data_IF_556594235811
#
_entry.id   IF_556594235811
#
_cell.length_a   1.000
_cell.length_b   1.000
_cell.length_c   1.000
_cell.angle_alpha   90.00
_cell.angle_beta   90.00
_cell.angle_gamma   90.00
#
_symmetry.space_group_name_H-M   'P 1'
#
loop_
_entity.id
_entity.type
_entity.pdbx_description
1 polymer ?
#
# COMPACT_ATOMS: atom_id res chain seq x y z
N UNK A 1 26.42 31.45 17.24
CA UNK A 1 26.06 31.69 15.88
C UNK A 1 26.11 30.14 14.93
N UNK A 2 25.33 29.15 15.90
CA UNK A 2 25.12 27.57 15.95
C UNK A 2 24.05 27.24 16.00
N UNK A 3 23.01 27.94 16.45
CA UNK A 3 21.64 28.12 16.75
C UNK A 3 20.59 28.28 15.33
N UNK A 4 21.35 28.42 14.31
CA UNK A 4 20.89 28.91 13.30
C UNK A 4 20.60 28.21 12.26
N UNK A 5 21.34 27.19 11.71
CA UNK A 5 21.82 26.37 10.82
C UNK A 5 20.72 24.71 11.48
N UNK A 6 20.25 24.73 13.16
CA UNK A 6 19.51 23.84 13.11
C UNK A 6 18.53 23.67 12.93
N UNK A 7 17.75 25.20 12.95
CA UNK A 7 16.48 25.22 12.06
C UNK A 7 16.20 25.47 10.63
N UNK A 8 17.10 25.64 9.60
CA UNK A 8 17.18 24.90 8.32
C UNK A 8 17.10 23.71 7.90
N UNK A 9 18.26 22.69 8.43
CA UNK A 9 18.10 21.41 8.75
C UNK A 9 17.26 20.63 8.70
N UNK A 10 16.49 21.06 9.39
CA UNK A 10 14.87 20.45 10.22
C UNK A 10 13.94 21.21 9.21
N UNK A 11 13.82 22.00 8.42
CA UNK A 11 13.10 23.06 7.88
C UNK A 11 13.24 21.89 6.13
N UNK A 12 14.09 21.55 5.68
CA UNK A 12 14.71 20.59 4.83
C UNK A 12 14.11 19.31 4.82
N UNK A 13 14.91 18.60 5.93
CA UNK A 13 13.53 17.27 6.06
C UNK A 13 11.95 17.63 6.40
N UNK A 14 11.28 18.49 7.24
CA UNK A 14 9.81 18.50 6.98
C UNK A 14 9.57 18.96 5.59
N UNK A 15 10.50 19.61 4.62
CA UNK A 15 10.38 19.92 2.77
C UNK A 15 10.21 18.42 1.98
N UNK A 16 11.63 17.80 2.49
CA UNK A 16 11.48 16.46 1.71
C UNK A 16 10.13 15.90 2.31
N UNK A 17 9.64 15.52 3.15
CA UNK A 17 8.30 15.06 3.77
C UNK A 17 7.24 15.38 3.37
N UNK A 18 7.04 16.72 2.63
CA UNK A 18 5.78 17.72 1.70
C UNK A 18 6.43 17.77 0.58
N UNK A 19 7.37 16.98 -0.07
CA UNK A 19 7.34 17.41 -1.45
C UNK A 19 6.75 16.62 -2.91
N UNK A 20 6.13 16.86 -3.27
CA UNK A 20 5.53 15.94 -4.54
C UNK A 20 6.99 15.71 -5.39
N UNK A 21 7.04 14.58 -5.61
CA UNK A 21 7.95 13.76 -6.48
C UNK A 21 7.68 14.54 -7.79
N UNK A 22 8.46 14.55 -8.66
CA UNK A 22 8.40 14.88 -10.10
C UNK A 22 7.78 14.12 -10.83
N UNK A 23 7.85 12.78 -11.19
CA UNK A 23 6.76 11.94 -11.23
C UNK A 23 5.64 11.30 -11.04
N UNK A 24 4.94 12.13 -9.98
CA UNK A 24 4.12 12.08 -9.62
C UNK A 24 2.76 11.80 -10.80
N UNK A 25 2.99 12.42 -12.01
CA UNK A 25 1.83 13.07 -12.74
C UNK A 25 1.32 12.01 -13.90
N UNK A 26 2.60 11.07 -13.83
CA UNK A 26 1.82 9.61 -14.71
C UNK A 26 1.42 8.38 -13.52
N UNK A 27 2.11 8.23 -12.43
CA UNK A 27 1.88 7.24 -11.66
C UNK A 27 0.31 7.19 -10.87
N UNK A 28 0.09 8.70 -10.57
CA UNK A 28 -1.40 9.66 -10.38
C UNK A 28 -2.66 8.74 -10.99
N UNK A 29 -2.38 8.46 -12.63
CA UNK A 29 -3.51 7.89 -13.53
C UNK A 29 -3.65 6.55 -13.34
N UNK A 30 -2.16 5.74 -12.99
CA UNK A 30 -1.98 3.98 -12.76
C UNK A 30 -2.88 4.32 -11.59
N UNK A 31 -2.70 4.80 -10.55
CA UNK A 31 -3.60 5.03 -9.14
C UNK A 31 -4.63 5.31 -9.33
N UNK A 32 -5.30 6.05 -10.33
CA UNK A 32 -6.77 5.86 -10.76
C UNK A 32 -7.78 5.10 -11.25
N UNK A 33 -6.75 4.23 -12.10
CA UNK A 33 -7.05 3.18 -12.61
C UNK A 33 -7.34 2.07 -11.95
N UNK A 34 -6.27 1.89 -10.86
CA UNK A 34 -6.35 0.60 -10.03
C UNK A 34 -7.19 1.15 -8.77
N UNK A 35 -7.79 2.28 -8.69
CA UNK A 35 -9.05 2.64 -7.79
C UNK A 35 -9.96 2.52 -8.18
N UNK A 36 -10.31 2.60 -9.93
CA UNK A 36 -11.58 2.43 -10.29
C UNK A 36 -11.15 0.82 -10.35
N UNK A 37 -10.83 0.07 -10.76
CA UNK A 37 -9.93 -1.64 -10.47
C UNK A 37 -10.82 -1.84 -9.01
N UNK A 38 -10.47 -1.59 -7.87
CA UNK A 38 -10.58 -1.92 -6.55
C UNK A 38 -12.06 -1.34 -6.59
N UNK A 39 -12.72 -0.31 -6.90
CA UNK A 39 -13.69 0.24 -6.85
C UNK A 39 -14.86 -0.90 -7.36
N UNK A 40 -14.55 -1.11 -8.12
CA UNK A 40 -15.18 -2.52 -9.28
C UNK A 40 -15.20 -3.88 -8.55
N UNK A 41 -14.11 -3.97 -7.99
CA UNK A 41 -14.09 -5.11 -7.46
C UNK A 41 -15.23 -5.13 -5.74
N UNK A 42 -14.81 -3.99 -5.22
CA UNK A 42 -16.25 -4.19 -4.03
C UNK A 42 -17.46 -4.15 -4.22
N UNK A 43 -17.62 -3.49 -5.86
CA UNK A 43 -19.04 -3.37 -6.22
C UNK A 43 -19.39 -4.79 -6.80
N UNK A 44 -18.55 -5.53 -7.31
CA UNK A 44 -19.18 -6.66 -7.72
C UNK A 44 -18.90 -7.56 -6.62
N UNK A 45 -18.50 -7.35 -5.55
CA UNK A 45 -18.97 -8.39 -4.35
C UNK A 45 -20.41 -7.89 -3.94
N UNK A 46 -20.93 -6.44 -3.93
CA UNK A 46 -21.75 -6.00 -3.40
C UNK A 46 -22.93 -6.37 -4.39
N UNK A 47 -22.86 -6.54 -5.60
CA UNK A 47 -23.29 -6.59 -6.97
C UNK A 47 -23.67 -8.49 -6.83
N UNK A 48 -22.52 -9.19 -6.58
CA UNK A 48 -22.97 -10.38 -6.03
C UNK A 48 -23.85 -11.30 -5.47
N UNK A 49 -24.18 -10.21 -3.82
CA UNK A 49 -25.11 -10.02 -3.16
C UNK A 49 -26.40 -9.70 -3.81
N UNK A 50 -26.27 -9.12 -4.72
CA UNK A 50 -27.85 -8.39 -5.45
C UNK A 50 -28.06 -9.23 -6.10
N UNK A 51 -27.07 -9.82 -7.04
CA UNK A 51 -27.79 -11.01 -7.97
C UNK A 51 -27.86 -11.75 -7.68
N UNK A 52 -27.34 -12.38 -6.48
CA UNK A 52 -27.66 -13.43 -5.26
C UNK A 52 -29.22 -13.79 -5.55
N UNK A 53 -29.75 -12.09 -4.94
CA UNK A 53 -31.04 -12.13 -4.25
C UNK A 53 -32.09 -11.55 -5.57
N UNK A 54 -31.39 -11.36 -6.82
CA UNK A 54 -32.19 -11.31 -7.93
C UNK A 54 -32.35 -12.29 -8.92
N UNK A 55 -31.03 -13.22 -8.62
CA UNK A 55 -31.56 -15.15 -9.00
C UNK A 55 -31.87 -15.57 -8.21
N UNK A 56 -32.55 -15.64 -6.98
CA UNK A 56 -33.19 -16.26 -6.22
C UNK A 56 -34.59 -15.72 -6.55
N UNK A 57 -34.71 -14.75 -7.10
CA UNK A 57 -36.06 -14.14 -7.36
C UNK A 57 -36.47 -14.65 -8.97
N UNK A 58 -35.76 -14.38 -9.90
CA UNK A 58 -35.79 -15.42 -11.10
C UNK A 58 -36.23 -16.82 -11.12
N UNK A 59 -35.42 -17.47 -10.24
CA UNK A 59 -35.50 -18.94 -9.88
C UNK A 59 -37.21 -19.24 -9.58
N UNK A 60 -37.37 -17.94 -8.57
CA UNK A 60 -38.82 -18.86 -8.04
C UNK A 60 -39.79 -17.61 -8.86
N UNK A 61 -39.64 -16.84 -10.12
CA UNK A 61 -40.33 -16.82 -10.96
C UNK A 61 -40.56 -17.98 -11.94
N UNK A 62 -39.42 -18.43 -12.74
CA UNK A 62 -39.12 -19.54 -13.30
C UNK A 62 -40.07 -20.92 -13.03
N UNK A 63 -39.69 -21.22 -11.42
CA UNK A 63 -40.51 -22.13 -11.11
C UNK A 63 -42.13 -21.56 -10.73
N UNK A 64 -42.68 -20.81 -11.01
CA UNK A 64 -43.81 -20.20 -11.26
C UNK A 64 -44.70 -21.02 -12.24
N UNK A 65 -44.11 -19.90 -13.85
CA UNK A 65 -44.14 -20.42 -14.63
C UNK A 65 -44.27 -21.92 -14.92
N UNK A 66 -42.82 -22.33 -14.65
CA UNK A 66 -43.09 -24.08 -15.03
C UNK A 66 -44.40 -25.03 -13.61
N UNK A 67 -44.96 -24.42 -12.67
CA UNK A 67 -45.92 -24.36 -12.08
C UNK A 67 -47.20 -24.50 -13.25
N UNK A 68 -47.52 -22.93 -13.51
CA UNK A 68 -48.10 -22.53 -14.08
C UNK A 68 -48.99 -22.98 -15.39
N UNK A 69 -47.46 -23.43 -15.81
CA UNK A 69 -47.55 -24.13 -17.83
C UNK A 69 -48.26 -25.93 -17.22
N UNK A 70 -47.22 -26.55 -16.24
CA UNK A 70 -47.81 -27.84 -16.21
C UNK A 70 -49.28 -27.66 -15.34
N UNK A 71 -49.89 -26.84 -14.64
CA UNK A 71 -51.15 -27.15 -14.04
C UNK A 71 -52.21 -26.51 -15.43
N UNK A 72 -51.83 -26.11 -16.23
CA UNK A 72 -52.70 -25.58 -17.36
C UNK A 72 -52.15 -26.57 -18.79
N UNK A 73 -51.69 -27.45 -18.44
CA UNK A 73 -51.86 -28.44 -19.80
C UNK A 73 -50.46 -27.71 -20.87
N UNK A 74 -49.84 -26.47 -20.50
CA UNK A 74 -49.38 -25.08 -21.81
C UNK A 74 -48.09 -25.90 -21.68
N UNK A 75 -47.29 -26.44 -22.76
CA UNK A 75 -45.82 -26.56 -23.10
C UNK A 75 -45.13 -25.55 -23.03
N UNK A 76 -45.71 -24.84 -23.69
CA UNK A 76 -44.91 -23.31 -23.93
C UNK A 76 -44.66 -22.39 -22.92
N UNK A 77 -45.31 -22.44 -21.84
CA UNK A 77 -45.01 -21.59 -20.40
C UNK A 77 -43.89 -22.80 -19.56
N UNK A 78 -44.28 -23.94 -19.91
CA UNK A 78 -43.38 -24.82 -18.95
C UNK A 78 -41.79 -24.59 -19.73
N UNK A 79 -41.55 -24.33 -21.45
CA UNK A 79 -40.29 -24.35 -22.03
C UNK A 79 -39.99 -23.26 -21.29
N UNK A 80 -40.35 -21.95 -21.76
CA UNK A 80 -40.50 -20.17 -21.20
C UNK A 80 -39.54 -20.44 -19.82
N UNK A 81 -40.40 -21.25 -18.62
CA UNK A 81 -39.49 -21.29 -17.23
C UNK A 81 -38.30 -21.74 -17.82
N UNK A 82 -37.90 -23.36 -18.13
CA UNK A 82 -36.96 -23.69 -18.41
C UNK A 82 -35.99 -22.97 -19.47
N UNK A 83 -36.17 -22.10 -20.40
CA UNK A 83 -35.33 -21.12 -20.86
C UNK A 83 -34.55 -19.72 -20.22
N UNK A 84 -35.43 -19.35 -19.33
CA UNK A 84 -35.62 -18.56 -18.16
C UNK A 84 -34.18 -18.76 -16.91
N UNK A 85 -34.25 -20.04 -16.66
CA UNK A 85 -33.58 -20.95 -15.60
C UNK A 85 -32.21 -21.07 -16.11
N UNK A 86 -32.38 -21.60 -17.37
CA UNK A 86 -30.59 -21.62 -17.97
C UNK A 86 -30.02 -20.49 -18.24
N UNK A 87 -30.78 -19.71 -18.48
CA UNK A 87 -30.03 -18.02 -18.81
C UNK A 87 -29.79 -17.14 -17.29
N UNK A 88 -30.47 -17.41 -16.54
CA UNK A 88 -30.00 -17.20 -15.02
C UNK A 88 -29.28 -17.79 -14.58
N UNK A 89 -28.96 -18.93 -14.85
CA UNK A 89 -27.69 -19.97 -14.36
C UNK A 89 -26.01 -19.54 -14.63
N UNK A 90 -26.45 -19.44 -16.67
CA UNK A 90 -25.73 -18.87 -17.51
C UNK A 90 -24.72 -17.52 -17.02
N UNK A 91 -25.51 -17.01 -16.70
CA UNK A 91 -25.57 -15.54 -16.11
C UNK A 91 -24.91 -15.35 -14.69
N UNK A 92 -24.79 -16.43 -13.76
CA UNK A 92 -23.85 -16.27 -12.60
C UNK A 92 -22.98 -16.93 -12.95
N UNK A 93 -23.16 -17.94 -13.82
CA UNK A 93 -21.82 -18.40 -14.03
C UNK A 93 -20.90 -17.39 -15.04
N UNK A 94 -21.45 -16.68 -15.50
CA UNK A 94 -20.40 -16.04 -16.44
C UNK A 94 -20.20 -14.75 -15.60
N UNK A 95 -20.82 -14.27 -14.32
CA UNK A 95 -20.44 -13.79 -13.09
C UNK A 95 -19.28 -13.97 -12.31
N UNK A 96 -19.74 -15.27 -11.97
CA UNK A 96 -18.58 -15.88 -11.11
C UNK A 96 -17.24 -16.33 -11.70
N UNK A 97 -17.40 -16.53 -12.79
CA UNK A 97 -16.01 -16.47 -13.88
C UNK A 97 -14.73 -15.27 -14.01
N UNK A 98 -15.99 -14.26 -14.24
CA UNK A 98 -15.46 -12.39 -14.34
C UNK A 98 -15.27 -12.32 -13.16
N UNK A 99 -15.97 -12.42 -11.90
CA UNK A 99 -15.17 -12.39 -10.85
C UNK A 99 -13.98 -12.54 -10.49
N UNK A 100 -13.78 -14.21 -10.51
CA UNK A 100 -12.81 -15.17 -10.33
C UNK A 100 -11.16 -14.72 -11.38
N UNK A 101 -11.65 -14.40 -12.29
CA UNK A 101 -10.65 -13.66 -12.94
C UNK A 101 -10.28 -12.35 -12.99
N UNK A 102 -10.95 -11.59 -11.76
CA UNK A 102 -10.49 -9.94 -11.44
C UNK A 102 -9.81 -10.10 -10.29
N UNK A 103 -10.38 -11.35 -9.46
CA UNK A 103 -9.53 -11.23 -8.06
C UNK A 103 -8.22 -12.01 -8.14
N UNK A 104 -7.73 -12.69 -9.10
CA UNK A 104 -6.30 -13.35 -9.30
C UNK A 104 -5.65 -12.32 -10.04
N UNK A 105 -6.65 -11.53 -11.03
CA UNK A 105 -5.46 -10.13 -11.77
C UNK A 105 -5.27 -9.53 -10.26
N UNK A 106 -5.57 -8.94 -9.13
CA UNK A 106 -5.79 -8.02 -8.45
C UNK A 106 -4.73 -8.80 -7.36
N UNK A 107 -4.76 -10.18 -6.82
CA UNK A 107 -3.68 -10.58 -6.28
C UNK A 107 -2.56 -10.83 -7.19
N UNK A 108 -2.46 -10.66 -8.77
CA UNK A 108 -0.80 -10.56 -8.96
C UNK A 108 -0.41 -9.22 -8.30
N UNK A 109 -0.98 -8.17 -8.89
CA UNK A 109 -0.51 -6.91 -8.64
C UNK A 109 -0.23 -6.49 -7.39
N UNK A 110 -1.16 -6.98 -6.27
CA UNK A 110 -0.78 -7.10 -4.65
C UNK A 110 0.77 -7.99 -4.42
N UNK A 111 0.60 -9.16 -5.06
CA UNK A 111 1.61 -9.93 -4.78
C UNK A 111 3.32 -8.97 -5.45
N UNK A 112 2.93 -8.86 -6.56
CA UNK A 112 4.26 -7.87 -7.02
C UNK A 112 4.45 -6.50 -6.16
N UNK A 113 3.51 -5.53 -5.83
CA UNK A 113 3.51 -4.90 -5.15
C UNK A 113 4.23 -4.93 -3.86
N UNK A 114 3.61 -6.06 -3.42
CA UNK A 114 4.53 -6.66 -1.82
C UNK A 114 5.93 -7.29 -1.71
N UNK A 115 6.37 -7.85 -3.49
CA UNK A 115 7.40 -7.91 -3.23
C UNK A 115 8.23 -6.59 -3.17
N UNK A 116 8.37 -5.62 -4.15
CA UNK A 116 8.92 -4.37 -3.78
C UNK A 116 8.68 -3.60 -2.69
N UNK A 117 7.80 -3.83 -2.03
CA UNK A 117 8.47 -3.51 -0.30
C UNK A 117 9.26 -4.44 0.05
N UNK A 118 8.90 -5.35 0.15
CA UNK A 118 9.88 -6.69 0.89
C UNK A 118 11.44 -6.21 0.64
N UNK A 119 11.13 -6.08 -0.76
CA UNK A 119 12.67 -5.36 -1.45
C UNK A 119 13.47 -4.28 -0.60
N UNK A 120 12.60 -3.35 -0.85
CA UNK A 120 12.65 -1.99 0.33
C UNK A 120 12.89 -2.04 1.38
N UNK A 121 12.47 -3.23 2.36
CA UNK A 121 12.64 -3.28 3.62
C UNK A 121 13.51 -4.09 4.06
N UNK A 122 14.14 -4.83 2.72
CA UNK A 122 15.28 -5.91 3.23
C UNK A 122 16.40 -4.54 2.82
N UNK A 123 16.35 -3.14 1.90
CA UNK A 123 17.68 -2.53 2.12
C UNK A 123 17.51 -1.99 2.93
N UNK A 124 16.72 -1.12 3.51
CA UNK A 124 16.58 -1.03 4.49
C UNK A 124 16.89 -1.13 5.67
N UNK A 125 16.52 -2.78 6.07
CA UNK A 125 17.24 -3.21 7.05
C UNK A 125 19.04 -3.28 7.16
N UNK A 126 19.47 -3.65 5.79
CA UNK A 126 20.74 -3.67 5.51
C UNK A 126 21.05 -2.13 5.83
N UNK A 127 20.92 -1.23 5.60
CA UNK A 127 21.29 0.41 5.27
C UNK A 127 21.53 0.67 6.86
N UNK A 128 20.38 0.49 7.77
CA UNK A 128 20.18 0.86 9.14
C UNK A 128 21.47 -0.41 9.86
N UNK A 129 21.70 -1.12 9.26
CA UNK A 129 22.70 -2.11 10.25
C UNK A 129 23.96 -1.74 10.16
N UNK A 130 24.27 -1.23 8.80
CA UNK A 130 25.41 -0.21 8.12
C UNK A 130 25.85 0.79 8.77
N UNK A 131 24.80 1.29 8.83
CA UNK A 131 24.80 2.50 9.95
C UNK A 131 24.90 2.53 11.42
N UNK A 132 24.39 2.01 11.81
CA UNK A 132 24.77 0.88 13.22
C UNK A 132 26.13 0.73 13.48
N UNK A 133 26.74 -0.19 12.43
CA UNK A 133 27.95 -0.09 12.34
C UNK A 133 29.11 0.33 12.53
N UNK A 134 28.96 1.70 11.28
CA UNK A 134 29.70 2.75 11.11
C UNK A 134 29.66 3.61 12.00
N UNK A 135 28.39 3.98 13.01
CA UNK A 135 28.07 5.19 13.80
C UNK A 135 28.45 4.46 15.57
N UNK A 136 28.35 3.66 15.75
CA UNK A 136 28.68 2.57 17.01
C UNK A 136 29.85 3.19 17.93
N UNK A 137 31.17 3.53 17.06
CA UNK A 137 32.20 4.18 17.50
C UNK A 137 31.82 5.82 17.61
N UNK A 138 31.13 6.27 17.28
CA UNK A 138 31.06 7.96 16.94
C UNK A 138 29.56 8.61 17.52
N UNK A 139 28.45 7.84 18.19
CA UNK A 139 27.27 8.27 18.52
C UNK A 139 27.91 9.88 19.27
N UNK A 140 28.97 9.80 20.19
CA UNK A 140 29.16 11.25 20.87
C UNK A 140 29.30 12.28 19.78
N UNK A 141 29.13 12.24 18.53
CA UNK A 141 29.56 13.37 17.73
C UNK A 141 28.70 13.99 16.94
N UNK A 142 27.53 13.55 17.00
CA UNK A 142 26.28 13.42 16.24
C UNK A 142 25.44 14.90 16.38
N UNK A 143 25.15 15.64 15.58
CA UNK A 143 24.68 16.24 15.10
C UNK A 143 23.19 16.27 15.05
N UNK A 144 22.18 17.42 15.60
CA UNK A 144 20.80 17.43 15.50
C UNK A 144 20.10 16.81 14.43
N UNK A 145 20.19 17.24 12.97
CA UNK A 145 20.08 16.41 11.69
C UNK A 145 20.10 15.44 11.36
N UNK A 146 21.15 14.56 11.96
CA UNK A 146 21.60 13.42 11.70
C UNK A 146 21.18 12.18 12.51
N UNK A 147 20.80 12.31 14.06
CA UNK A 147 19.61 11.85 14.61
C UNK A 147 18.76 11.37 13.84
N UNK A 148 18.26 13.02 14.09
CA UNK A 148 16.54 12.87 12.77
C UNK A 148 16.35 12.26 12.22
N UNK A 149 17.63 12.16 10.98
CA UNK A 149 17.42 11.08 9.81
C UNK A 149 17.27 10.13 10.34
N UNK A 150 18.10 9.61 10.94
CA UNK A 150 18.49 8.16 11.39
C UNK A 150 16.91 7.61 12.29
N UNK A 151 16.73 8.46 12.99
CA UNK A 151 15.32 8.14 13.31
C UNK A 151 14.34 8.00 13.03
N UNK A 152 14.55 8.87 11.77
CA UNK A 152 13.00 8.84 10.50
C UNK A 152 13.16 7.68 10.04
N UNK A 153 14.37 7.09 9.67
CA UNK A 153 14.90 5.50 8.99
C UNK A 153 14.28 5.06 9.85
N UNK A 154 14.60 4.98 11.11
CA UNK A 154 14.34 3.46 11.93
C UNK A 154 12.61 3.64 12.02
N UNK A 155 11.97 4.45 12.52
CA UNK A 155 10.10 4.93 12.01
C UNK A 155 9.80 4.46 11.11
N UNK A 156 10.52 4.46 10.13
CA UNK A 156 10.02 4.13 8.21
C UNK A 156 9.89 2.39 8.25
N UNK A 157 11.35 1.72 8.75
CA UNK A 157 11.25 0.31 9.42
C UNK A 157 10.21 -0.11 10.11
N UNK A 158 10.63 0.72 11.19
CA UNK A 158 8.91 -0.14 11.69
C UNK A 158 7.47 -0.23 11.22
N UNK A 159 7.15 1.14 10.11
CA UNK A 159 6.01 1.10 9.55
C UNK A 159 5.88 -0.05 8.56
N UNK A 160 7.02 0.21 7.88
CA UNK A 160 6.82 -0.33 6.58
C UNK A 160 6.94 -1.87 7.19
N UNK A 161 7.52 -2.73 7.94
CA UNK A 161 7.61 -3.98 8.85
C UNK A 161 6.11 -4.36 8.69
N UNK A 162 5.36 -3.50 9.51
CA UNK A 162 3.97 -3.56 10.08
C UNK A 162 3.24 -3.57 9.13
N UNK A 163 3.36 -2.86 8.06
CA UNK A 163 2.44 -2.97 6.47
C UNK A 163 2.50 -3.97 5.93
N UNK A 164 3.95 -4.75 5.86
CA UNK A 164 4.17 -5.57 4.78
C UNK A 164 3.57 -7.30 5.59
N UNK A 165 3.49 -6.58 6.77
CA UNK A 165 3.35 -7.93 7.92
C UNK A 165 1.21 -8.10 7.14
N UNK A 166 0.58 -6.83 7.77
CA UNK A 166 -0.49 -6.78 7.47
C UNK A 166 -0.96 -7.27 5.89
N UNK A 167 -0.53 -6.59 4.53
CA UNK A 167 -0.43 -6.87 3.79
C UNK A 167 -0.14 -8.74 3.33
N UNK A 168 0.55 -9.36 3.58
CA UNK A 168 0.78 -10.47 3.56
C UNK A 168 -0.70 -11.45 4.30
N UNK A 169 -0.73 -11.27 5.54
CA UNK A 169 -1.61 -11.58 5.87
C UNK A 169 -2.92 -11.48 5.79
N UNK A 170 -3.08 -10.70 4.78
CA UNK A 170 -4.57 -10.25 4.11
C UNK A 170 -4.24 -10.63 2.71
N UNK A 171 -3.41 -11.19 1.71
CA UNK A 171 -2.85 -11.98 0.71
C UNK A 171 -3.19 -13.55 1.27
N UNK A 172 -2.93 -14.09 1.92
CA UNK A 172 -2.67 -15.16 2.52
C UNK A 172 -4.67 -15.93 3.25
N UNK A 173 -5.22 -14.81 3.76
CA UNK A 173 -6.58 -14.85 3.46
C UNK A 173 -7.48 -15.24 2.58
N UNK A 174 -7.10 -14.63 1.00
CA UNK A 174 -7.44 -15.19 -0.25
C UNK A 174 -8.99 -14.46 -0.20
N UNK A 175 -10.18 -14.03 0.25
CA UNK A 175 -11.00 -13.52 0.26
C UNK A 175 -11.00 -12.31 -0.41
N UNK A 176 -11.68 -11.94 -1.26
CA UNK A 176 -11.95 -10.90 -2.06
C UNK A 176 -12.35 -9.86 -1.35
N UNK A 177 -12.83 -9.49 0.11
CA UNK A 177 -13.13 -8.74 1.24
C UNK A 177 -11.47 -8.34 1.81
N UNK A 178 -10.86 -9.42 1.68
CA UNK A 178 -8.88 -9.00 2.38
C UNK A 178 -8.14 -8.50 1.47
N UNK A 179 -8.49 -8.97 0.18
CA UNK A 179 -7.57 -8.51 -1.09
C UNK A 179 -8.01 -6.62 -1.18
N UNK A 180 -9.07 -6.77 -0.88
CA UNK A 180 -9.60 -4.99 -1.27
C UNK A 180 -9.35 -4.87 -0.05
N UNK A 181 -8.94 -4.90 1.20
CA UNK A 181 -8.46 -4.09 2.06
C UNK A 181 -6.70 -4.34 2.21
N UNK A 182 -6.02 -4.90 1.55
CA UNK A 182 -4.58 -5.32 1.37
C UNK A 182 -4.57 -3.94 0.45
N UNK A 183 -5.20 -4.09 -0.87
CA UNK A 183 -4.79 -2.96 -1.49
C UNK A 183 -5.34 -1.51 -1.65
N UNK A 184 -6.55 -1.48 -0.35
CA UNK A 184 -6.61 0.22 0.72
C UNK A 184 -5.31 0.06 1.39
N UNK A 185 -4.61 -0.89 2.29
CA UNK A 185 -3.41 -0.53 2.67
C UNK A 185 -2.27 -0.25 1.46
N UNK A 186 -2.22 -1.16 0.72
CA UNK A 186 -1.11 -0.02 -0.37
C UNK A 186 -1.50 1.04 -1.23
N UNK A 187 -2.64 1.18 -1.37
CA UNK A 187 -2.88 2.84 -1.64
C UNK A 187 -2.69 3.84 -0.75
N UNK A 188 -3.07 3.70 0.65
CA UNK A 188 -2.79 4.17 1.50
C UNK A 188 -1.38 5.16 2.15
N UNK A 189 -1.34 6.21 2.79
CA UNK A 189 -0.53 6.83 3.69
C UNK A 189 -0.03 5.67 4.64
N UNK A 190 1.30 5.88 4.83
CA UNK A 190 2.17 5.37 5.67
C UNK A 190 2.16 6.96 6.56
N UNK A 191 1.49 6.85 7.96
CA UNK A 191 1.69 7.66 8.65
C UNK A 191 3.34 7.89 9.98
N UNK A 192 3.89 8.44 9.66
CA UNK A 192 5.21 8.82 10.84
C UNK A 192 4.76 9.76 11.08
N UNK A 193 5.34 9.45 12.65
CA UNK A 193 4.85 10.58 13.57
C UNK A 193 6.39 11.50 14.48
N UNK A 194 7.13 12.56 13.75
CA UNK A 194 8.16 13.30 14.22
C UNK A 194 8.07 13.46 15.82
N UNK A 195 8.92 12.69 16.04
CA UNK A 195 8.91 12.71 18.17
C UNK A 195 10.06 13.47 18.55
N UNK A 196 11.00 13.83 17.43
CA UNK A 196 12.32 14.80 17.55
C UNK A 196 12.32 16.45 17.31
N UNK A 197 11.28 16.70 16.89
CA UNK A 197 10.15 18.18 16.97
C UNK A 197 9.78 17.83 17.92
N UNK A 198 10.25 18.42 19.37
CA UNK A 198 9.73 19.13 20.68
C UNK A 198 8.35 19.73 20.26
N UNK A 199 8.18 20.41 19.14
CA UNK A 199 6.98 21.42 19.20
C UNK A 199 5.77 21.20 17.76
N UNK A 200 5.86 19.55 17.13
CA UNK A 200 4.89 19.64 16.06
C UNK A 200 4.00 18.28 16.18
N UNK A 201 4.99 17.17 17.04
CA UNK A 201 3.84 16.00 16.80
C UNK A 201 2.55 15.66 15.99
N UNK A 202 2.91 16.09 14.66
CA UNK A 202 2.30 16.12 13.78
C UNK A 202 2.54 15.24 12.46
N UNK A 203 1.31 14.22 12.58
CA UNK A 203 1.42 12.92 11.78
C UNK A 203 1.69 13.04 10.56
N UNK A 204 2.84 13.29 9.75
CA UNK A 204 3.20 12.66 8.50
C UNK A 204 3.14 11.52 7.45
N UNK A 205 2.06 12.03 6.10
CA UNK A 205 1.42 11.45 5.37
C UNK A 205 2.48 10.94 4.80
N UNK A 206 3.04 9.63 4.43
CA UNK A 206 3.93 9.25 3.14
C UNK A 206 2.93 8.66 2.13
N UNK A 207 2.66 8.42 1.21
CA UNK A 207 2.56 8.03 -0.27
C UNK A 207 2.82 6.76 -0.57
N UNK A 208 2.84 5.66 -0.47
CA UNK A 208 3.64 4.02 -0.71
C UNK A 208 4.65 4.27 -1.96
N UNK A 209 3.87 5.01 -2.85
CA UNK A 209 4.60 5.04 -4.21
C UNK A 209 5.59 6.29 -4.21
N UNK A 210 5.59 6.56 -3.07
CA UNK A 210 6.69 7.70 -2.86
C UNK A 210 7.82 7.26 -1.49
N UNK A 211 7.90 6.38 -1.16
CA UNK A 211 8.82 5.93 -0.06
C UNK A 211 10.18 5.41 -0.77
N UNK A 212 10.05 5.19 -1.68
CA UNK A 212 11.48 4.94 -2.85
C UNK A 212 12.52 6.10 -2.86
N UNK A 213 11.74 7.42 -3.13
CA UNK A 213 12.19 8.49 -3.38
C UNK A 213 12.58 9.00 -2.00
N UNK A 214 11.70 8.56 -0.64
CA UNK A 214 12.61 9.07 0.59
C UNK A 214 13.59 8.79 1.16
N UNK A 215 13.18 7.12 1.31
CA UNK A 215 14.27 6.68 1.20
C UNK A 215 16.05 6.95 0.77
N UNK A 216 15.72 7.00 -0.61
CA UNK A 216 17.29 7.63 -1.42
C UNK A 216 17.40 8.66 -0.56
N UNK A 217 16.42 9.76 -0.54
CA UNK A 217 17.16 11.17 -0.23
C UNK A 217 17.72 10.85 1.48
N UNK A 218 16.93 10.56 2.11
CA UNK A 218 17.32 10.41 3.60
C UNK A 218 18.71 9.73 3.62
N UNK A 219 18.77 8.57 2.42
CA UNK A 219 20.31 7.69 2.66
C UNK A 219 21.35 9.13 2.16
N UNK A 220 21.06 9.55 1.48
CA UNK A 220 22.11 10.34 0.61
C UNK A 220 22.20 11.17 2.00
N UNK A 221 21.60 12.15 2.61
CA UNK A 221 21.74 12.84 3.93
C UNK A 221 22.18 12.30 5.00
N UNK A 222 21.73 11.13 5.09
CA UNK A 222 22.64 10.10 6.52
C UNK A 222 24.20 9.97 5.97
N UNK A 223 24.77 9.63 4.80
CA UNK A 223 25.54 9.29 3.97
C UNK A 223 26.71 10.44 4.06
N UNK A 224 25.96 11.58 3.75
CA UNK A 224 27.00 13.04 3.59
C UNK A 224 27.08 13.03 5.52
N UNK A 225 25.83 13.11 6.55
CA UNK A 225 26.40 12.77 7.85
C UNK A 225 27.65 11.92 8.25
N UNK A 226 27.54 11.07 7.79
CA UNK A 226 28.60 10.12 8.38
C UNK A 226 29.79 10.63 7.77
N UNK A 227 29.84 10.97 6.38
CA UNK A 227 31.44 11.55 5.97
C UNK A 227 31.95 12.65 6.61
N UNK A 228 30.55 13.28 7.32
CA UNK A 228 31.37 15.00 7.80
C UNK A 228 31.81 14.42 9.47
N UNK A 229 31.38 13.45 10.18
CA UNK A 229 31.88 12.83 11.03
C UNK A 229 33.15 12.54 10.87
N UNK A 230 33.19 11.40 10.06
CA UNK A 230 34.83 10.46 9.64
C UNK A 230 35.92 12.08 9.24
N UNK A 231 35.19 13.04 8.73
CA UNK A 231 36.07 14.05 8.20
C UNK A 231 36.37 14.72 9.60
N UNK A 232 35.42 15.06 10.28
CA UNK A 232 36.08 16.01 11.89
C UNK A 232 36.74 14.67 12.71
N UNK A 233 37.11 13.56 12.54
CA UNK A 233 37.92 12.19 13.38
C UNK A 233 39.52 12.21 12.88
N UNK A 234 39.11 12.77 11.66
CA UNK A 234 40.50 12.62 10.81
C UNK A 234 41.28 13.69 11.08
N UNK A 235 40.27 14.79 11.34
CA UNK A 235 40.72 15.87 11.52
C UNK A 235 41.75 16.73 13.45
N UNK A 236 41.07 15.56 14.33
CA UNK A 236 41.14 15.49 15.23
C UNK A 236 42.22 14.74 15.44
N UNK A 237 42.24 13.31 14.67
CA UNK A 237 43.67 12.20 14.64
C UNK A 237 44.88 12.82 14.42
N UNK A 238 45.35 13.41 13.15
CA UNK A 238 46.02 14.31 12.45
C UNK A 238 45.93 15.73 12.99
N UNK A 239 46.24 16.30 14.16
CA UNK A 239 45.86 17.62 14.29
C UNK A 239 47.53 18.29 13.40
N UNK A 240 47.18 19.16 12.34
CA UNK A 240 48.66 19.35 11.96
C UNK A 240 49.29 19.84 12.46
N UNK A 241 50.42 19.25 12.95
CA UNK A 241 52.07 20.44 12.87
C UNK A 241 52.95 20.20 12.10
#
# INVERSE_FOLDING_TARGET
MYFFQHSSKKKEISALLNARDPLTTTRLEESAIARAAASHVSSLVSLGALYRLLFGAACLFALLLIGIGSAKEDQSLTYLGCLFALLSLFALLFIYAYGRKLQKELESTLEEGLRELLQLKSHLDSYIETVDKRTNRFFHCVTTSKVTTYYLLFQLQEVLSKSTAQIEERLQAGSGSALDAAHSIFQGDMVITDGLIAESGKPHKIPFYHLKYILGELEIKMEEGIREIEAEIISFRNPVG
#
